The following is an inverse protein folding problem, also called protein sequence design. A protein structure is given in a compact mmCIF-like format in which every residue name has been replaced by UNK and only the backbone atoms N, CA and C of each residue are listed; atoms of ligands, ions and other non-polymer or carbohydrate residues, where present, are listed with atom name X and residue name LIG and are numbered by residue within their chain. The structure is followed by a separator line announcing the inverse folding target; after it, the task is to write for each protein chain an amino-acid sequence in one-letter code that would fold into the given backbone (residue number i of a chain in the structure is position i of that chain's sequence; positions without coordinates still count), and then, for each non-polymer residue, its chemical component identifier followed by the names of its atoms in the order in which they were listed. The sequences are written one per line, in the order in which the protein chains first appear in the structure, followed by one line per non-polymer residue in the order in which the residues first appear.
data_IF_113465745596
#
_entry.id   IF_113465745596
#
_cell.length_a   1.000
_cell.length_b   1.000
_cell.length_c   1.000
_cell.angle_alpha   90.00
_cell.angle_beta   90.00
_cell.angle_gamma   90.00
#
_symmetry.space_group_name_H-M   'P 1'
#
loop_
_entity.id
_entity.type
_entity.pdbx_description
1 polymer ?
#
# COMPACT_ATOMS: atom_id res chain seq x y z
N UNK A 1 75.70 31.77 39.40
CA UNK A 1 75.12 31.55 38.17
C UNK A 1 74.16 31.89 39.27
N UNK A 2 72.78 32.76 39.08
CA UNK A 2 71.97 32.86 39.83
C UNK A 2 70.55 32.43 39.62
N UNK A 3 70.31 31.18 40.22
CA UNK A 3 69.26 30.55 39.69
C UNK A 3 67.92 31.29 40.57
N UNK A 4 66.63 32.10 39.31
CA UNK A 4 65.96 32.69 39.53
C UNK A 4 64.91 31.79 39.99
N UNK A 5 64.06 31.67 40.89
CA UNK A 5 63.06 30.83 41.11
C UNK A 5 61.86 31.88 40.56
N UNK A 6 61.06 31.48 39.80
CA UNK A 6 59.91 32.25 39.54
C UNK A 6 58.63 31.72 40.06
N UNK A 7 58.04 32.93 41.67
CA UNK A 7 57.30 32.38 42.32
C UNK A 7 56.39 33.16 41.14
N UNK A 8 55.36 32.13 40.93
CA UNK A 8 54.33 32.54 39.95
C UNK A 8 53.12 32.70 40.92
N UNK A 9 52.86 33.56 41.15
CA UNK A 9 51.97 34.71 41.91
C UNK A 9 50.29 34.15 42.01
N UNK A 10 49.39 33.73 42.79
CA UNK A 10 48.25 33.12 42.65
C UNK A 10 47.29 33.91 41.98
N UNK A 11 47.09 35.33 41.27
CA UNK A 11 46.43 35.95 40.85
C UNK A 11 46.81 35.41 39.01
N UNK A 12 48.03 34.72 38.98
CA UNK A 12 48.49 35.06 37.54
C UNK A 12 47.73 33.30 36.73
N UNK A 13 47.24 32.33 37.78
CA UNK A 13 46.76 31.31 37.93
C UNK A 13 45.35 31.38 37.71
N UNK A 14 44.67 32.50 38.69
CA UNK A 14 43.39 32.87 38.67
C UNK A 14 43.27 33.37 37.15
N UNK A 15 43.67 34.16 36.86
CA UNK A 15 44.01 34.53 35.56
C UNK A 15 44.18 33.92 34.44
N UNK A 16 44.77 33.20 34.26
CA UNK A 16 44.54 32.21 33.48
C UNK A 16 43.54 31.10 33.35
N UNK A 17 43.35 30.99 34.62
CA UNK A 17 41.98 29.49 34.73
C UNK A 17 40.76 30.60 34.20
N UNK A 18 40.55 31.56 34.38
CA UNK A 18 39.28 32.27 34.06
C UNK A 18 39.48 32.60 32.60
N UNK A 19 40.57 32.87 32.07
CA UNK A 19 40.41 33.29 30.51
C UNK A 19 40.78 31.60 29.55
N UNK A 20 40.69 30.65 30.55
CA UNK A 20 40.57 28.88 30.11
C UNK A 20 38.86 28.91 29.87
N UNK A 21 38.44 29.42 30.98
CA UNK A 21 37.06 28.98 31.15
C UNK A 21 36.17 30.12 30.52
N UNK A 22 36.33 31.05 30.19
CA UNK A 22 35.71 31.88 28.77
C UNK A 22 36.01 31.35 27.77
N UNK A 23 37.26 30.90 26.89
CA UNK A 23 37.53 30.21 25.74
C UNK A 23 36.80 29.11 25.70
N UNK A 24 36.52 28.25 26.86
CA UNK A 24 35.71 26.84 26.42
C UNK A 24 34.02 27.70 26.26
N UNK A 25 32.99 28.82 27.16
CA UNK A 25 32.42 28.86 27.03
C UNK A 25 32.07 29.34 25.99
N UNK A 26 32.84 30.13 25.24
CA UNK A 26 32.52 31.04 23.66
C UNK A 26 32.74 29.25 22.75
N UNK A 27 33.72 28.17 22.56
CA UNK A 27 33.78 27.08 22.40
C UNK A 27 32.30 26.36 22.14
N UNK A 28 31.68 26.62 23.41
CA UNK A 28 30.07 26.10 23.54
C UNK A 28 29.21 26.68 22.76
N UNK A 29 29.32 27.89 22.98
CA UNK A 29 28.28 28.85 22.53
C UNK A 29 28.48 28.60 20.45
N UNK A 30 29.62 28.69 20.22
CA UNK A 30 30.01 28.46 18.93
C UNK A 30 29.48 27.38 18.19
N UNK A 31 29.40 26.51 19.07
CA UNK A 31 29.48 24.86 18.84
C UNK A 31 27.55 24.85 19.13
N UNK A 32 26.77 25.19 19.57
CA UNK A 32 25.61 25.77 19.72
C UNK A 32 25.03 26.65 19.06
N UNK A 33 25.96 27.66 18.40
CA UNK A 33 25.37 28.78 17.14
C UNK A 33 25.28 27.66 15.76
N UNK A 34 26.10 26.77 15.90
CA UNK A 34 25.84 25.66 14.44
C UNK A 34 25.53 24.87 14.12
N UNK A 35 24.95 24.12 15.35
CA UNK A 35 24.17 23.08 15.82
C UNK A 35 22.47 24.13 15.47
N UNK A 36 22.34 25.61 15.97
CA UNK A 36 20.65 25.92 15.27
C UNK A 36 21.16 26.33 14.05
N UNK A 37 22.35 26.38 13.35
CA UNK A 37 22.45 26.94 12.15
C UNK A 37 21.73 25.71 11.15
N UNK A 38 22.40 25.16 11.40
CA UNK A 38 22.24 23.66 10.51
C UNK A 38 21.07 22.52 11.07
N UNK A 39 20.21 23.04 12.18
CA UNK A 39 18.77 22.36 12.49
C UNK A 39 17.56 23.72 11.84
N UNK A 40 18.18 25.11 11.56
CA UNK A 40 17.63 26.06 10.48
C UNK A 40 17.51 25.21 8.74
N UNK A 41 19.05 25.51 8.35
CA UNK A 41 19.10 24.77 6.90
C UNK A 41 18.06 23.30 6.72
N UNK A 42 18.21 22.25 8.16
CA UNK A 42 17.34 21.30 7.53
C UNK A 42 15.55 21.39 7.60
N UNK A 43 15.35 22.41 8.37
CA UNK A 43 14.05 23.40 8.86
C UNK A 43 13.84 23.76 7.14
N UNK A 44 14.19 24.44 6.47
CA UNK A 44 13.91 25.03 5.13
C UNK A 44 13.94 24.48 4.06
N UNK A 45 15.09 22.65 4.35
CA UNK A 45 14.88 22.07 3.04
C UNK A 45 13.90 21.13 3.03
N UNK A 46 13.14 20.54 4.41
CA UNK A 46 12.22 20.23 4.46
C UNK A 46 10.71 20.90 4.52
N UNK A 47 10.98 22.04 4.61
CA UNK A 47 9.79 23.26 4.08
C UNK A 47 9.72 22.77 2.68
N UNK A 48 10.74 23.28 1.94
CA UNK A 48 10.97 23.04 -0.05
C UNK A 48 10.28 22.06 -0.11
N UNK A 49 10.90 20.75 0.14
CA UNK A 49 10.43 19.51 -0.18
C UNK A 49 9.01 19.14 0.26
N UNK A 50 8.61 20.11 1.13
CA UNK A 50 6.93 19.65 1.44
C UNK A 50 6.12 20.62 0.86
N UNK A 51 6.55 22.01 0.14
CA UNK A 51 6.09 22.79 -0.52
C UNK A 51 6.09 21.93 -1.92
N UNK A 52 7.01 20.98 -2.40
CA UNK A 52 6.98 20.29 -4.02
C UNK A 52 6.19 19.46 -3.96
N UNK A 53 5.96 18.48 -3.01
CA UNK A 53 5.02 17.82 -2.78
C UNK A 53 3.26 18.33 -2.60
N UNK A 54 3.53 19.00 -2.19
CA UNK A 54 1.80 20.11 -1.82
C UNK A 54 1.43 20.80 -3.43
N UNK A 55 2.47 21.08 -4.04
CA UNK A 55 2.06 21.14 -5.70
C UNK A 55 1.86 19.92 -6.24
N UNK A 56 2.44 19.23 -6.24
CA UNK A 56 1.80 18.07 -7.03
C UNK A 56 0.65 17.43 -6.78
N UNK A 57 0.75 17.39 -5.16
CA UNK A 57 -0.75 17.29 -4.80
C UNK A 57 -2.28 18.58 -5.65
N UNK A 58 -2.06 20.04 -5.07
CA UNK A 58 -2.88 20.61 -5.64
C UNK A 58 -2.93 20.28 -7.36
N UNK A 59 -1.76 19.71 -8.11
CA UNK A 59 -1.92 19.91 -9.63
C UNK A 59 -3.02 18.17 -10.03
N UNK A 60 -2.80 17.28 -9.08
CA UNK A 60 -3.88 16.19 -8.89
C UNK A 60 -5.22 16.69 -9.03
N UNK A 61 -5.61 17.67 -7.46
CA UNK A 61 -6.86 17.94 -6.94
C UNK A 61 -7.35 18.83 -8.04
N UNK A 62 -6.72 19.85 -8.97
CA UNK A 62 -7.11 20.48 -9.84
C UNK A 62 -7.69 20.02 -11.39
N UNK A 63 -6.83 18.94 -11.51
CA UNK A 63 -7.28 17.32 -12.14
C UNK A 63 -8.25 16.78 -11.93
N UNK A 64 -8.61 16.27 -10.84
CA UNK A 64 -9.84 15.72 -10.46
C UNK A 64 -10.90 16.30 -10.61
N UNK A 65 -10.58 17.59 -10.19
CA UNK A 65 -12.01 18.93 -10.29
C UNK A 65 -12.20 19.32 -11.78
N UNK A 66 -11.36 19.31 -12.67
CA UNK A 66 -11.54 19.42 -14.34
C UNK A 66 -12.28 18.49 -14.31
N UNK A 67 -12.17 16.62 -14.06
CA UNK A 67 -12.68 15.97 -14.72
C UNK A 67 -14.25 15.33 -14.01
N UNK A 68 -14.18 16.39 -12.60
CA UNK A 68 -15.00 16.15 -12.50
C UNK A 68 -16.34 16.95 -12.85
N UNK A 69 -16.04 18.02 -13.08
CA UNK A 69 -16.79 19.23 -14.10
C UNK A 69 -17.01 18.64 -15.44
N UNK A 70 -16.14 17.79 -16.47
CA UNK A 70 -16.72 17.32 -17.66
C UNK A 70 -17.42 16.38 -17.71
N UNK A 71 -17.17 15.55 -16.71
CA UNK A 71 -18.25 14.54 -16.30
C UNK A 71 -19.71 14.86 -15.82
N UNK A 72 -19.44 15.89 -15.07
CA UNK A 72 -21.06 16.50 -14.36
C UNK A 72 -21.58 17.06 -15.69
N UNK A 73 -20.56 17.83 -16.45
CA UNK A 73 -21.40 18.48 -17.78
C UNK A 73 -21.80 17.59 -18.91
N UNK A 74 -20.78 16.40 -18.58
CA UNK A 74 -22.16 15.44 -19.34
C UNK A 74 -23.42 14.95 -19.27
N UNK A 75 -23.57 14.72 -18.12
CA UNK A 75 -24.68 14.06 -17.21
C UNK A 75 -25.62 15.33 -17.82
N UNK A 76 -25.28 16.40 -17.82
CA UNK A 76 -26.56 17.32 -17.98
C UNK A 76 -27.24 17.37 -19.08
N UNK A 77 -26.48 17.00 -20.35
CA UNK A 77 -27.05 16.98 -21.61
C UNK A 77 -28.01 15.95 -21.62
N UNK A 78 -27.89 14.39 -20.84
CA UNK A 78 -28.26 12.94 -20.93
C UNK A 78 -29.92 13.65 -20.15
N UNK A 79 -30.38 14.10 -19.38
CA UNK A 79 -31.36 14.79 -18.56
C UNK A 79 -32.61 15.47 -19.15
N UNK A 80 -32.72 15.77 -20.73
CA UNK A 80 -33.83 16.04 -21.39
C UNK A 80 -34.16 15.16 -22.63
N UNK A 81 -34.62 13.98 -22.03
CA UNK A 81 -35.43 12.91 -23.02
C UNK A 81 -35.33 11.86 -22.35
N UNK A 82 -36.62 12.23 -21.40
CA UNK A 82 -37.73 11.31 -21.15
C UNK A 82 -39.31 11.37 -21.04
N UNK A 83 -39.63 11.83 -22.14
CA UNK A 83 -41.03 11.59 -22.12
C UNK A 83 -41.34 10.57 -23.33
N UNK A 84 -41.33 8.94 -23.55
CA UNK A 84 -42.45 8.26 -24.48
C UNK A 84 -41.74 6.84 -24.25
N UNK A 85 -42.55 6.61 -24.13
CA UNK A 85 -43.13 5.13 -24.48
C UNK A 85 -42.55 3.44 -23.85
N UNK A 86 -43.07 2.57 -24.76
CA UNK A 86 -42.88 1.75 -23.69
C UNK A 86 -42.45 1.07 -25.24
N UNK A 87 -41.56 -0.17 -25.16
CA UNK A 87 -41.35 -0.99 -26.65
C UNK A 87 -40.60 -1.77 -26.91
N UNK A 88 -40.59 -3.56 -26.58
CA UNK A 88 -40.11 -4.25 -26.96
C UNK A 88 -38.03 -4.52 -27.86
N UNK A 89 -38.09 -5.62 -27.09
CA UNK A 89 -36.46 -5.90 -27.22
C UNK A 89 -35.89 -5.31 -29.20
N UNK A 90 -34.79 -5.38 -29.05
CA UNK A 90 -33.55 -5.88 -29.87
C UNK A 90 -32.12 -5.80 -29.76
N UNK A 91 -31.06 -6.64 -30.03
CA UNK A 91 -30.16 -6.64 -29.49
C UNK A 91 -29.47 -5.76 -30.29
N UNK A 92 -27.49 -5.35 -29.69
CA UNK A 92 -26.48 -5.28 -30.43
C UNK A 92 -26.70 -3.48 -30.55
N UNK A 93 -26.03 -2.83 -29.43
CA UNK A 93 -24.95 -1.90 -30.25
C UNK A 93 -23.90 -1.90 -28.95
N UNK A 94 -22.90 -2.57 -29.30
CA UNK A 94 -20.86 -2.54 -28.82
C UNK A 94 -20.45 -0.89 -29.42
N UNK A 95 -20.62 0.02 -28.21
CA UNK A 95 -19.86 0.57 -28.54
C UNK A 95 -18.36 0.03 -28.36
N UNK A 96 -16.99 -0.10 -29.17
CA UNK A 96 -15.75 -0.02 -29.37
C UNK A 96 -15.61 1.55 -28.47
N UNK A 97 -14.76 1.47 -27.93
CA UNK A 97 -13.46 2.89 -27.91
C UNK A 97 -13.71 3.44 -27.21
N UNK A 98 -13.43 3.06 -25.78
CA UNK A 98 -12.61 4.77 -25.20
C UNK A 98 -11.75 4.40 -25.02
N UNK A 99 -10.61 4.81 -25.28
CA UNK A 99 -9.16 4.39 -24.83
C UNK A 99 -8.93 5.46 -23.60
N UNK A 100 -8.21 4.59 -22.33
CA UNK A 100 -7.37 5.28 -21.30
C UNK A 100 -8.87 5.57 -20.08
N UNK A 101 -8.97 3.78 -19.91
CA UNK A 101 -9.30 3.34 -18.66
C UNK A 101 -7.95 2.85 -18.09
N UNK A 102 -7.45 3.53 -17.11
CA UNK A 102 -6.12 3.38 -16.12
C UNK A 102 -7.02 1.86 -15.46
N UNK A 103 -6.30 0.59 -15.49
CA UNK A 103 -6.86 -0.37 -15.77
C UNK A 103 -6.38 -1.10 -14.15
N UNK A 104 -6.94 -0.55 -13.90
CA UNK A 104 -6.90 -0.60 -11.59
C UNK A 104 -6.89 -1.75 -11.21
N UNK A 105 -7.09 -2.92 -11.80
CA UNK A 105 -7.10 -4.01 -11.56
C UNK A 105 -6.52 -5.26 -12.40
N UNK A 106 -5.77 -5.81 -12.82
CA UNK A 106 -5.05 -6.76 -13.55
C UNK A 106 -6.19 -7.90 -14.01
N UNK A 107 -6.66 -8.44 -14.54
CA UNK A 107 -7.07 -9.79 -15.18
C UNK A 107 -6.29 -10.82 -13.77
N UNK A 108 -6.64 -12.04 -13.35
CA UNK A 108 -6.25 -12.61 -12.77
C UNK A 108 -6.16 -14.07 -13.60
N UNK A 109 -4.48 -14.53 -13.09
CA UNK A 109 -4.34 -15.41 -13.81
C UNK A 109 -3.32 -16.38 -12.22
N UNK A 110 -2.97 -17.65 -12.67
CA UNK A 110 -2.83 -18.92 -11.61
C UNK A 110 -1.07 -18.66 -11.53
N UNK A 111 -0.61 -17.81 -12.21
CA UNK A 111 1.07 -16.78 -11.79
C UNK A 111 0.75 -15.79 -11.05
N UNK A 112 -0.46 -14.80 -11.26
CA UNK A 112 0.24 -13.62 -10.26
C UNK A 112 -0.30 -13.32 -8.53
N UNK A 113 0.62 -13.28 -7.95
CA UNK A 113 1.04 -12.86 -6.78
C UNK A 113 -0.16 -11.90 -6.56
N UNK A 114 -0.64 -11.95 -4.96
CA UNK A 114 -1.43 -10.80 -4.53
C UNK A 114 -1.10 -9.61 -4.36
N UNK A 115 0.17 -9.15 -4.49
CA UNK A 115 1.34 -8.43 -4.29
C UNK A 115 0.88 -7.06 -5.60
N UNK A 116 0.88 -7.68 -6.74
CA UNK A 116 0.35 -7.09 -7.70
C UNK A 116 -0.72 -6.73 -7.80
N UNK A 117 -1.52 -6.31 -7.20
CA UNK A 117 -3.08 -5.23 -6.35
C UNK A 117 -2.66 -4.31 -5.95
N UNK A 118 -3.08 -3.00 -6.15
CA UNK A 118 -2.81 -2.48 -4.91
C UNK A 118 -3.32 -2.68 -3.77
N UNK A 119 -2.36 -1.82 -2.58
CA UNK A 119 -2.65 -2.18 -0.95
C UNK A 119 -3.80 -2.89 -0.77
N UNK A 120 -5.04 -1.73 -1.17
CA UNK A 120 -6.05 -1.78 -0.87
C UNK A 120 -7.36 -2.45 -0.86
N UNK A 121 -6.92 -3.53 -2.38
CA UNK A 121 -7.29 -4.68 -3.13
C UNK A 121 -5.96 -6.12 -2.51
N UNK A 122 -5.11 -5.78 -1.78
CA UNK A 122 -4.47 -6.65 -1.43
C UNK A 122 -5.28 -7.19 -0.07
N UNK A 123 -5.54 -6.43 0.79
CA UNK A 123 -5.93 -6.57 2.20
C UNK A 123 -7.40 -7.01 2.21
N UNK A 124 -8.23 -6.55 0.94
CA UNK A 124 -9.76 -7.07 1.13
C UNK A 124 -9.48 -8.82 0.44
N UNK A 125 -8.24 -9.22 -0.43
CA UNK A 125 -8.10 -11.02 -0.77
C UNK A 125 -7.36 -11.39 0.87
N UNK A 126 -6.64 -10.76 1.22
CA UNK A 126 -6.13 -11.12 2.48
C UNK A 126 -7.13 -11.64 3.62
N UNK A 127 -7.90 -10.62 3.85
CA UNK A 127 -8.80 -10.52 5.12
C UNK A 127 -9.86 -12.30 4.38
N UNK A 128 -10.24 -12.13 3.16
CA UNK A 128 -11.34 -13.40 2.68
C UNK A 128 -10.62 -14.45 2.37
N UNK A 129 -8.94 -14.20 2.12
CA UNK A 129 -8.23 -15.64 2.36
C UNK A 129 -8.00 -16.42 3.60
N UNK A 130 -8.31 -15.43 4.93
CA UNK A 130 -7.81 -16.06 6.05
C UNK A 130 -9.63 -16.34 6.68
N UNK A 131 -10.46 -16.11 6.42
CA UNK A 131 -11.55 -16.27 6.39
C UNK A 131 -12.08 -17.94 6.27
N UNK A 132 -12.56 -18.61 6.91
CA UNK A 132 -13.03 -19.79 7.06
C UNK A 132 -14.05 -20.01 6.15
N UNK A 133 -14.85 -18.76 5.90
CA UNK A 133 -16.43 -19.19 5.39
C UNK A 133 -16.58 -17.80 4.33
N UNK A 134 -17.29 -17.98 3.05
CA UNK A 134 -17.79 -16.66 2.62
C UNK A 134 -18.07 -15.61 3.26
N UNK A 135 -17.82 -14.19 3.22
CA UNK A 135 -18.22 -12.99 4.40
C UNK A 135 -19.21 -12.46 3.14
N UNK A 136 -19.89 -11.54 4.10
CA UNK A 136 -20.70 -10.17 3.07
C UNK A 136 -20.11 -9.18 3.26
N UNK A 137 -20.40 -8.31 2.43
CA UNK A 137 -19.56 -7.09 2.36
C UNK A 137 -19.15 -6.19 3.72
N UNK A 138 -20.72 -6.29 4.17
CA UNK A 138 -20.61 -5.66 5.81
C UNK A 138 -19.71 -6.06 6.82
N UNK A 139 -19.30 -7.12 6.67
CA UNK A 139 -18.06 -8.30 7.42
C UNK A 139 -16.93 -7.46 7.27
N UNK A 140 -16.70 -7.57 5.84
CA UNK A 140 -15.35 -7.45 5.12
C UNK A 140 -15.21 -5.57 5.87
N UNK A 141 -16.06 -5.11 5.43
CA UNK A 141 -15.84 -3.82 5.68
C UNK A 141 -15.39 -3.70 7.06
N UNK A 142 -15.97 -4.23 8.02
CA UNK A 142 -16.01 -4.54 9.62
C UNK A 142 -14.68 -4.44 9.78
N UNK A 143 -14.07 -5.56 8.95
CA UNK A 143 -12.72 -6.77 9.26
C UNK A 143 -11.71 -5.84 8.99
N UNK A 144 -12.10 -4.85 8.10
CA UNK A 144 -10.79 -3.44 7.28
C UNK A 144 -11.06 -2.34 8.18
N UNK A 145 -11.48 -2.55 9.44
CA UNK A 145 -11.85 -0.86 9.76
C UNK A 145 -12.28 -0.03 9.00
N UNK A 146 -13.20 -0.17 8.29
CA UNK A 146 -14.14 0.92 7.18
C UNK A 146 -15.96 1.30 7.47
N UNK A 147 -15.92 2.15 7.18
CA UNK A 147 -17.02 2.68 7.65
C UNK A 147 -18.51 1.52 7.07
N UNK A 148 -19.01 0.99 8.19
CA UNK A 148 -20.14 0.15 7.69
C UNK A 148 -21.48 0.58 7.15
N UNK A 149 -21.61 2.19 7.24
CA UNK A 149 -22.38 3.12 6.31
C UNK A 149 -23.42 2.34 5.11
N UNK A 150 -24.77 2.28 5.02
CA UNK A 150 -25.34 1.42 4.12
C UNK A 150 -24.88 2.03 2.56
N UNK A 151 -24.50 3.30 2.43
CA UNK A 151 -23.94 4.04 1.05
C UNK A 151 -22.72 3.75 0.73
N UNK A 152 -21.41 3.20 1.77
CA UNK A 152 -20.18 2.50 2.05
C UNK A 152 -20.05 1.42 1.74
N UNK A 153 -21.23 0.55 2.09
CA UNK A 153 -20.82 -0.97 2.35
C UNK A 153 -21.44 -0.97 0.74
N UNK A 154 -22.22 -0.40 -0.26
CA UNK A 154 -22.94 -0.37 -1.28
C UNK A 154 -21.73 -0.55 -2.38
N UNK A 155 -21.30 0.68 -2.00
CA UNK A 155 -19.83 1.36 -3.13
C UNK A 155 -18.92 0.30 -2.77
N UNK A 156 -18.30 -0.39 -1.42
CA UNK A 156 -17.56 -1.65 -1.82
C UNK A 156 -17.99 -2.88 -1.82
N UNK A 157 -19.50 -2.66 -1.87
CA UNK A 157 -20.26 -4.25 -2.70
C UNK A 157 -19.69 -3.83 -4.33
N UNK A 158 -20.11 -3.12 -5.15
CA UNK A 158 -19.72 -3.08 -6.12
C UNK A 158 -18.47 -3.11 -6.76
N UNK A 159 -16.93 -2.92 -5.64
CA UNK A 159 -15.87 -2.99 -5.50
C UNK A 159 -15.34 -4.62 -5.33
N UNK A 160 -16.22 -5.38 -4.60
CA UNK A 160 -15.82 -6.36 -4.55
C UNK A 160 -16.25 -7.34 -6.12
N UNK A 161 -17.40 -7.00 -6.15
CA UNK A 161 -18.29 -7.68 -7.32
C UNK A 161 -16.97 -7.55 -8.81
N UNK A 162 -16.52 -6.40 -9.00
CA UNK A 162 -15.23 -5.90 -9.68
C UNK A 162 -14.25 -6.82 -9.29
N UNK A 163 -13.84 -7.70 -8.73
CA UNK A 163 -12.32 -8.37 -8.12
C UNK A 163 -13.24 -9.71 -8.54
N UNK A 164 -14.64 -10.33 -8.28
CA UNK A 164 -15.36 -11.60 -8.73
C UNK A 164 -15.28 -11.14 -10.74
N UNK A 165 -15.84 -10.54 -10.96
CA UNK A 165 -15.56 -9.97 -12.49
C UNK A 165 -14.24 -9.90 -13.23
N UNK A 166 -12.92 -10.44 -12.26
CA UNK A 166 -11.76 -10.04 -12.82
C UNK A 166 -11.30 -11.58 -12.10
N UNK A 167 -11.97 -12.44 -11.72
CA UNK A 167 -11.42 -13.67 -11.06
C UNK A 167 -10.41 -14.16 -9.87
N UNK A 168 -10.29 -12.65 -9.28
CA UNK A 168 -9.40 -12.36 -8.02
C UNK A 168 -10.51 -12.96 -6.83
N UNK A 169 -11.69 -12.90 -6.52
CA UNK A 169 -12.68 -13.62 -5.54
C UNK A 169 -13.51 -14.22 -6.24
N UNK A 170 -14.42 -15.19 -5.58
CA UNK A 170 -15.67 -15.97 -5.87
C UNK A 170 -16.82 -15.46 -5.13
N UNK A 171 -18.28 -15.47 -6.05
CA UNK A 171 -19.10 -15.18 -5.42
C UNK A 171 -19.56 -16.92 -4.96
N UNK A 172 -19.79 -17.01 -4.23
CA UNK A 172 -20.31 -18.45 -3.47
C UNK A 172 -21.66 -18.39 -3.68
N UNK A 173 -22.80 -16.92 -3.27
CA UNK A 173 -24.15 -16.84 -3.01
C UNK A 173 -24.36 -15.43 -3.26
N UNK A 174 -25.35 -15.02 -3.92
CA UNK A 174 -25.47 -13.49 -3.87
C UNK A 174 -25.05 -13.17 -2.76
N UNK A 175 -24.02 -12.30 -2.86
CA UNK A 175 -23.97 -11.00 -2.29
C UNK A 175 -22.72 -11.70 -0.92
N UNK A 176 -22.48 -13.51 -0.99
CA UNK A 176 -21.22 -13.69 0.09
C UNK A 176 -19.89 -13.90 -1.01
N UNK A 177 -18.41 -13.52 -0.42
CA UNK A 177 -17.79 -13.04 -1.11
C UNK A 177 -16.83 -14.08 -0.61
N UNK A 178 -16.11 -14.63 -1.25
CA UNK A 178 -14.88 -16.06 -0.74
C UNK A 178 -13.74 -15.62 -1.75
N UNK A 179 -12.16 -16.03 -0.93
CA UNK A 179 -10.88 -16.11 -1.61
C UNK A 179 -11.16 -16.86 -3.24
N UNK A 180 -10.71 -16.89 -3.81
CA UNK A 180 -10.35 -17.76 -5.27
C UNK A 180 -9.78 -18.65 -4.34
N UNK A 181 -9.67 -20.52 -4.67
CA UNK A 181 -8.94 -21.10 -4.29
C UNK A 181 -7.83 -20.93 -4.36
N UNK A 182 -7.39 -20.85 -5.43
CA UNK A 182 -5.90 -20.88 -6.16
C UNK A 182 -4.96 -19.45 -5.72
N UNK A 183 -5.86 -18.47 -5.30
CA UNK A 183 -4.77 -17.78 -4.01
C UNK A 183 -4.51 -17.84 -3.10
N UNK A 184 -5.52 -18.89 -2.48
CA UNK A 184 -5.22 -19.28 -0.53
C UNK A 184 -4.19 -20.16 -1.29
N UNK A 185 -4.19 -21.00 -2.23
CA UNK A 185 -2.88 -22.24 -2.32
C UNK A 185 -1.56 -21.47 -2.81
N UNK A 186 -1.62 -20.54 -2.88
CA UNK A 186 -0.12 -19.66 -3.33
C UNK A 186 0.52 -19.31 -2.29
N UNK A 187 -0.55 -19.00 -1.17
CA UNK A 187 0.40 -18.83 0.30
C UNK A 187 0.70 -19.57 1.14
N UNK A 188 -0.40 -20.81 0.84
CA UNK A 188 0.16 -21.86 1.37
C UNK A 188 1.27 -23.03 0.47
N UNK A 189 2.29 -22.88 0.24
CA UNK A 189 3.34 -24.20 0.08
C UNK A 189 3.08 -25.13 0.71
N UNK A 190 2.20 -26.37 -0.03
CA UNK A 190 2.24 -28.04 0.61
C UNK A 190 4.01 -28.46 0.00
N UNK A 191 5.36 -28.33 1.13
CA UNK A 191 6.22 -29.17 1.11
C UNK A 191 6.00 -31.05 0.89
N UNK A 192 5.28 -31.59 -0.53
CA UNK A 192 4.64 -32.64 -0.15
C UNK A 192 6.25 -33.69 -0.27
N UNK A 193 6.40 -33.90 1.05
CA UNK A 193 6.92 -35.02 1.63
C UNK A 193 6.97 -36.22 0.29
N UNK A 194 8.22 -36.33 0.07
CA UNK A 194 8.52 -37.95 -1.23
C UNK A 194 8.81 -38.50 -0.01
N UNK A 195 8.16 -39.27 0.66
CA UNK A 195 8.30 -40.78 1.43
C UNK A 195 8.63 -41.61 -0.02
N UNK A 196 9.75 -41.86 -0.13
CA UNK A 196 9.99 -43.81 0.19
C UNK A 196 9.30 -44.96 -0.68
N UNK A 197 9.85 -45.18 -2.07
CA UNK A 197 10.38 -46.71 -1.75
C UNK A 197 8.65 -47.50 -2.78
N UNK A 198 8.63 -47.69 -3.40
CA UNK A 198 8.24 -49.32 -4.33
C UNK A 198 8.94 -48.95 -5.86
N UNK A 199 9.87 -50.37 -5.13
CA UNK A 199 10.59 -51.43 -6.32
C UNK A 199 9.92 -51.46 -7.66
N UNK A 200 10.67 -51.79 -8.74
CA UNK A 200 10.02 -52.15 -9.55
C UNK A 200 11.82 -53.25 -10.22
N UNK A 201 11.78 -54.58 -10.87
CA UNK A 201 12.70 -55.12 -11.32
C UNK A 201 14.42 -56.18 -10.97
N UNK A 202 14.47 -56.94 -10.81
CA UNK A 202 13.86 -58.16 -11.60
C UNK A 202 15.11 -59.32 -11.26
N UNK A 203 14.93 -60.59 -11.21
CA UNK A 203 15.72 -61.67 -11.10
C UNK A 203 15.40 -62.82 -10.59
N UNK A 204 14.90 -63.99 -10.67
CA UNK A 204 15.11 -64.97 -11.05
C UNK A 204 15.80 -66.07 -9.89
N UNK A 205 15.56 -66.96 -9.96
CA UNK A 205 16.03 -68.72 -9.96
C UNK A 205 15.11 -69.66 -8.73
N UNK A 206 14.75 -70.77 -9.05
CA UNK A 206 15.07 -71.61 -7.99
C UNK A 206 14.60 -71.74 -6.75
N UNK A 207 13.57 -72.89 -5.92
CA UNK A 207 13.50 -73.78 -6.44
C UNK A 207 13.38 -74.83 -5.13
N UNK A 208 12.30 -75.98 -5.35
CA UNK A 208 12.68 -77.17 -4.29
C UNK A 208 12.00 -76.73 -2.66
N UNK A 209 10.62 -77.46 -2.44
CA UNK A 209 10.05 -78.10 -1.22
C UNK A 209 10.51 -79.51 -1.46
N UNK A 210 10.07 -80.23 -0.26
CA UNK A 210 9.42 -79.65 1.05
C UNK A 210 10.50 -80.10 2.18
#
# INVERSE_FOLDING_TARGET
MVGRRIVVSQGVVLEAAMVSWLEELDRREAAAREGIAELRGRIEELTRRLAEREEVLSRLQITRETMTEILSADATISVAGSEAEAGEAEEHHVPEGSPVGVRLVPQWTSGLVVGVLPRSYQDIVEVLADAVHPMRAHHICAALGLSTDKSKVEGFRSRLKRLVDRGWLTEAEPGLFASQPAVTAGAVAPEQGGTEGSHRRAGVGSGSRP
#
